data_IF_909815549575
#
_entry.id   IF_909815549575
#
_cell.length_a   1.000
_cell.length_b   1.000
_cell.length_c   1.000
_cell.angle_alpha   90.00
_cell.angle_beta   90.00
_cell.angle_gamma   90.00
#
_symmetry.space_group_name_H-M   'P 1'
#
loop_
_entity.id
_entity.type
_entity.pdbx_description
1 polymer ?
#
# COMPACT_ATOMS: atom_id res chain seq x y z
N UNK A 1 -10.97 -9.76 0.39
CA UNK A 1 -11.05 -9.14 2.02
C UNK A 1 -10.74 -7.54 1.66
N UNK A 2 -11.33 -7.00 2.51
CA UNK A 2 -11.23 -5.64 2.44
C UNK A 2 -10.08 -5.22 3.77
N UNK A 3 -9.10 -4.43 3.28
CA UNK A 3 -8.09 -3.29 3.54
C UNK A 3 -8.45 -2.19 3.94
N UNK A 4 -7.31 -1.35 4.98
CA UNK A 4 -7.49 -0.02 4.81
C UNK A 4 -6.37 0.37 4.76
N UNK A 5 -5.60 1.21 3.50
CA UNK A 5 -4.67 1.93 3.51
C UNK A 5 -4.93 3.12 3.90
N UNK A 6 -3.44 3.28 4.53
CA UNK A 6 -3.09 5.02 4.86
C UNK A 6 -1.88 5.67 4.31
N UNK A 7 -2.55 6.50 3.38
CA UNK A 7 -1.93 7.33 2.75
C UNK A 7 -1.55 8.87 2.62
N UNK A 8 -0.35 9.35 2.04
CA UNK A 8 -0.29 10.66 2.23
C UNK A 8 -1.29 11.61 1.11
N UNK A 9 -2.27 12.41 2.11
CA UNK A 9 -2.98 13.07 1.18
C UNK A 9 -2.48 14.35 0.54
N UNK A 10 -0.97 14.76 0.90
CA UNK A 10 -0.28 16.09 0.15
C UNK A 10 0.12 15.80 -1.14
N UNK A 11 0.85 14.53 -1.56
CA UNK A 11 0.82 13.90 -2.61
C UNK A 11 -0.29 12.72 -3.74
N UNK A 12 -0.94 13.36 -3.25
CA UNK A 12 -2.36 12.75 -4.42
C UNK A 12 -2.45 11.22 -4.51
N UNK A 13 -1.81 10.64 -2.58
CA UNK A 13 -2.07 9.22 -2.38
C UNK A 13 -1.13 8.66 -3.05
N UNK A 14 0.20 9.27 -3.48
CA UNK A 14 1.24 8.43 -4.09
C UNK A 14 2.05 7.48 -3.08
N UNK A 15 1.95 8.15 -1.98
CA UNK A 15 2.70 6.96 -0.59
C UNK A 15 1.89 6.46 0.16
N UNK A 16 2.31 4.73 0.41
CA UNK A 16 1.51 4.51 1.34
C UNK A 16 2.39 3.99 2.70
N UNK A 17 1.80 4.52 3.65
CA UNK A 17 2.55 4.36 4.92
C UNK A 17 2.06 3.08 5.80
N UNK A 18 0.75 2.68 5.78
CA UNK A 18 1.02 1.72 6.26
C UNK A 18 -0.80 0.87 5.49
N UNK A 19 -1.03 -0.68 5.67
CA UNK A 19 -1.88 -1.06 5.57
C UNK A 19 -2.52 -1.78 6.82
N UNK A 20 -3.70 -1.95 6.91
CA UNK A 20 -4.34 -2.37 8.09
C UNK A 20 -5.76 -3.33 8.22
N UNK A 21 -6.05 -4.12 8.86
CA UNK A 21 -6.93 -5.13 8.45
C UNK A 21 -8.68 -4.37 8.99
N UNK A 22 -8.36 -3.17 9.78
CA UNK A 22 -9.25 -2.74 10.44
C UNK A 22 -9.35 -1.01 10.29
N UNK A 23 -10.48 -0.48 10.15
CA UNK A 23 -10.65 1.22 9.72
C UNK A 23 -9.98 1.88 11.11
N UNK A 24 -10.32 1.39 12.44
CA UNK A 24 -9.93 1.86 13.89
C UNK A 24 -8.38 1.80 13.79
N UNK A 25 -7.95 0.71 13.20
CA UNK A 25 -6.26 0.87 13.31
C UNK A 25 -6.06 1.72 12.72
N UNK A 26 -6.20 1.81 11.51
CA UNK A 26 -5.92 2.83 10.65
C UNK A 26 -5.84 3.95 11.17
N UNK A 27 -6.98 4.15 11.68
CA UNK A 27 -7.45 5.78 12.22
C UNK A 27 -6.30 6.38 13.46
N UNK A 28 -6.22 5.48 14.40
CA UNK A 28 -5.28 5.08 15.50
C UNK A 28 -3.89 5.46 15.21
N UNK A 29 -3.26 4.88 13.84
CA UNK A 29 -2.59 5.20 13.76
C UNK A 29 -2.27 6.65 12.81
N UNK A 30 -3.17 7.06 12.09
CA UNK A 30 -3.13 8.40 12.07
C UNK A 30 -2.81 9.65 12.77
N UNK A 31 -3.60 8.88 13.97
CA UNK A 31 -3.57 10.34 15.33
C UNK A 31 -2.23 10.11 15.51
N UNK A 32 -1.51 8.86 15.64
CA UNK A 32 -0.15 9.28 16.22
C UNK A 32 0.58 9.92 15.07
N UNK A 33 0.61 10.39 14.06
CA UNK A 33 1.74 11.19 13.47
C UNK A 33 1.27 12.99 12.78
N UNK A 34 2.03 13.38 12.85
CA UNK A 34 1.38 15.14 12.80
C UNK A 34 1.37 15.09 10.69
N UNK A 35 1.30 14.13 10.21
CA UNK A 35 1.63 14.60 8.25
C UNK A 35 -0.39 14.26 8.04
N UNK A 36 -0.32 15.30 6.71
CA UNK A 36 -1.82 14.82 6.38
C UNK A 36 -1.87 14.17 5.48
N UNK A 37 -2.53 13.04 6.34
CA UNK A 37 -2.67 11.51 5.72
C UNK A 37 -4.60 11.18 5.42
N UNK A 38 -4.67 9.64 4.71
CA UNK A 38 -6.35 9.56 4.86
C UNK A 38 -6.50 7.98 4.30
N UNK A 39 -7.10 7.62 5.29
CA UNK A 39 -7.46 6.16 5.05
C UNK A 39 -8.48 5.70 3.65
N UNK A 40 -7.59 4.74 2.97
CA UNK A 40 -8.59 4.55 2.00
C UNK A 40 -9.25 3.09 2.00
N UNK A 41 -10.58 2.31 1.54
CA UNK A 41 -10.64 1.13 1.64
C UNK A 41 -10.19 0.22 0.55
N UNK A 42 -9.53 -0.39 0.48
CA UNK A 42 -8.68 -1.48 -0.66
C UNK A 42 -8.72 -2.72 -0.56
N UNK A 43 -9.57 -3.59 -1.53
CA UNK A 43 -9.92 -4.72 -2.12
C UNK A 43 -7.99 -5.40 -2.07
N UNK A 44 -8.47 -6.10 -1.86
CA UNK A 44 -7.17 -7.40 -1.61
C UNK A 44 -7.27 -8.02 -2.87
N UNK A 45 -6.59 -7.89 -4.16
CA UNK A 45 -6.39 -8.47 -5.13
C UNK A 45 -5.21 -10.24 -5.28
N UNK A 46 -5.57 -11.05 -5.61
CA UNK A 46 -4.95 -12.61 -5.07
C UNK A 46 -5.70 -13.39 -3.94
N UNK A 47 -5.34 -14.41 -4.29
CA UNK A 47 -5.61 -15.42 -2.82
C UNK A 47 -4.57 -15.10 -1.71
N UNK A 48 -5.53 -14.96 -0.48
CA UNK A 48 -4.92 -15.00 0.35
C UNK A 48 -4.28 -15.92 1.41
N UNK A 49 -2.78 -15.51 1.52
CA UNK A 49 -1.88 -16.67 1.78
C UNK A 49 -1.37 -16.58 3.58
N UNK A 50 -2.16 -15.93 4.11
CA UNK A 50 -2.67 -16.11 5.55
C UNK A 50 -1.46 -15.57 7.04
N UNK A 51 0.34 -14.96 5.62
CA UNK A 51 1.02 -14.85 6.20
C UNK A 51 1.09 -13.42 6.91
N UNK A 52 0.14 -12.24 6.82
CA UNK A 52 -0.12 -11.32 6.99
C UNK A 52 1.15 -10.24 5.93
N UNK A 53 1.10 -11.18 5.07
CA UNK A 53 2.09 -9.99 4.15
C UNK A 53 1.29 -9.44 3.14
N UNK A 54 1.38 -8.15 2.17
CA UNK A 54 0.86 -8.00 1.04
C UNK A 54 1.94 -6.54 0.63
N UNK A 55 1.79 -6.69 -1.05
CA UNK A 55 2.42 -6.20 -1.54
C UNK A 55 1.75 -4.96 -2.08
N UNK A 56 2.12 -3.89 -1.97
CA UNK A 56 1.22 -2.45 -2.18
C UNK A 56 2.54 -1.91 -3.58
N UNK A 57 1.41 -2.17 -4.81
CA UNK A 57 2.08 -2.01 -5.75
C UNK A 57 1.67 -0.20 -6.61
N UNK A 58 2.96 0.60 -7.11
CA UNK A 58 2.52 1.60 -7.88
C UNK A 58 3.50 1.40 -9.13
N UNK A 59 2.26 1.73 -10.04
CA UNK A 59 2.74 2.28 -11.79
C UNK A 59 3.53 3.15 -11.46
N UNK A 60 3.85 3.06 -12.89
CA UNK A 60 4.82 4.28 -13.18
C UNK A 60 3.78 5.42 -14.08
N UNK A 61 3.77 6.36 -13.55
CA UNK A 61 2.81 7.50 -14.46
C UNK A 61 4.00 8.65 -15.55
N UNK A 62 3.90 8.50 -16.40
CA UNK A 62 5.15 8.95 -17.49
C UNK A 62 4.44 10.71 -17.82
N UNK A 63 3.41 10.65 -17.60
CA UNK A 63 2.66 11.77 -17.54
C UNK A 63 3.44 12.86 -16.72
N UNK A 64 3.52 12.54 -15.24
CA UNK A 64 4.14 13.15 -14.15
C UNK A 64 5.60 12.65 -13.43
N UNK A 65 6.26 11.93 -14.29
CA UNK A 65 7.22 11.10 -14.01
C UNK A 65 7.21 10.47 -12.36
N UNK A 66 6.45 9.69 -12.25
CA UNK A 66 6.17 9.72 -10.26
C UNK A 66 5.61 8.19 -10.60
N UNK A 67 5.72 7.77 -9.49
CA UNK A 67 4.93 6.87 -9.01
C UNK A 67 3.26 6.91 -8.78
N UNK A 68 2.38 5.86 -9.02
CA UNK A 68 1.02 5.91 -8.50
C UNK A 68 1.00 4.78 -8.10
N UNK A 69 -0.27 4.40 -6.91
CA UNK A 69 -0.53 3.87 -6.42
C UNK A 69 -1.58 3.13 -7.26
N UNK A 70 -1.41 1.37 -7.38
CA UNK A 70 -2.37 0.87 -7.97
C UNK A 70 -3.22 -0.44 -7.28
N UNK A 71 -2.46 -0.52 -6.40
CA UNK A 71 -3.46 -1.79 -5.68
C UNK A 71 -2.90 -2.39 -4.39
N UNK A 72 -3.09 -2.99 -3.63
CA UNK A 72 -3.01 -3.94 -2.66
C UNK A 72 -3.32 -5.88 -3.53
N UNK A 73 -2.06 -6.41 -3.07
CA UNK A 73 -1.65 -7.89 -4.21
C UNK A 73 -1.24 -8.15 -2.63
N UNK A 74 -2.51 -9.78 -2.77
CA UNK A 74 -1.34 -10.82 -1.54
C UNK A 74 -0.09 -11.57 -1.87
N UNK A 75 0.57 -11.85 -3.52
CA UNK A 75 1.30 -12.34 -3.43
C UNK A 75 2.38 -11.40 -4.53
N UNK A 76 3.44 -11.23 -4.45
CA UNK A 76 4.46 -10.13 -4.79
C UNK A 76 4.68 -10.26 -6.21
N UNK A 77 4.89 -11.64 -6.87
CA UNK A 77 4.65 -12.24 -8.46
C UNK A 77 3.63 -11.13 -8.76
N UNK A 78 2.19 -11.46 -8.65
CA UNK A 78 1.13 -11.17 -9.16
C UNK A 78 1.59 -8.78 -8.68
N UNK A 79 1.65 -8.78 -8.17
CA UNK A 79 2.41 -7.14 -7.93
C UNK A 79 3.41 -6.83 -8.82
N UNK A 80 4.45 -7.53 -8.81
CA UNK A 80 5.37 -7.47 -10.72
C UNK A 80 4.76 -7.43 -11.61
N UNK A 81 3.83 -8.74 -12.07
CA UNK A 81 3.47 -8.82 -13.19
C UNK A 81 2.50 -7.46 -13.63
N UNK A 82 1.72 -6.68 -12.52
CA UNK A 82 0.61 -5.29 -12.75
C UNK A 82 1.80 -4.29 -13.12
N UNK A 83 2.59 -3.75 -12.15
CA UNK A 83 3.32 -2.51 -12.70
C UNK A 83 4.76 -3.08 -13.44
N UNK A 84 5.03 -3.96 -14.00
CA UNK A 84 6.43 -4.60 -14.95
C UNK A 84 7.18 -3.76 -14.65
N UNK A 85 8.64 -3.87 -15.22
CA UNK A 85 9.99 -3.34 -14.93
C UNK A 85 10.17 -1.90 -14.22
N UNK A 86 9.03 -1.02 -14.70
CA UNK A 86 8.92 0.46 -13.86
C UNK A 86 7.90 0.48 -12.94
N UNK A 87 7.71 -0.03 -11.98
CA UNK A 87 6.79 0.05 -11.12
C UNK A 87 7.54 -0.45 -9.66
N UNK A 88 6.74 0.32 -8.92
CA UNK A 88 7.53 0.26 -7.38
C UNK A 88 6.78 -0.60 -6.27
N UNK A 89 7.48 -1.50 -5.85
CA UNK A 89 6.34 -2.12 -5.28
C UNK A 89 7.02 -2.64 -3.56
N UNK A 90 6.08 -2.66 -2.83
CA UNK A 90 6.47 -2.01 -1.17
C UNK A 90 5.67 -2.82 -0.69
N UNK A 91 6.44 -4.18 0.32
CA UNK A 91 6.37 -5.31 0.93
C UNK A 91 5.58 -4.42 2.76
N UNK A 92 4.72 -4.95 3.02
CA UNK A 92 3.72 -4.38 4.20
C UNK A 92 3.85 -5.39 5.05
N UNK A 93 3.87 -6.06 5.92
CA UNK A 93 3.24 -6.52 6.97
C UNK A 93 1.89 -5.81 7.97
N UNK A 94 0.36 -6.44 7.34
CA UNK A 94 -1.13 -6.16 8.03
C UNK A 94 -0.52 -5.90 9.43
N UNK A 95 -1.19 -4.31 9.84
CA UNK A 95 -1.21 -3.70 11.01
C UNK A 95 0.29 -3.77 11.83
N UNK A 96 1.05 -3.98 11.19
CA UNK A 96 2.87 -3.80 11.77
C UNK A 96 3.37 -2.64 10.33
N UNK A 97 2.87 -1.25 10.28
CA UNK A 97 3.17 -0.64 9.00
C UNK A 97 5.07 -0.61 8.94
N UNK A 98 5.11 -0.20 9.99
CA UNK A 98 7.04 0.02 10.98
C UNK A 98 7.94 -1.23 10.03
N UNK A 99 7.06 -2.27 9.90
CA UNK A 99 7.77 -3.31 8.63
C UNK A 99 7.44 -3.49 7.66
N UNK A 100 7.81 -2.38 7.06
CA UNK A 100 7.72 -2.28 5.46
C UNK A 100 8.89 -2.58 4.66
N UNK A 101 8.99 -2.74 3.76
CA UNK A 101 10.46 -3.01 2.95
C UNK A 101 10.02 -2.46 1.26
N UNK A 102 11.03 -1.84 0.50
CA UNK A 102 10.96 -1.40 -0.92
C UNK A 102 11.43 -2.85 -1.50
N UNK A 103 11.06 -3.46 -2.46
CA UNK A 103 11.23 -4.44 -3.32
C UNK A 103 11.58 -3.80 -4.63
N UNK A 104 12.80 -3.76 -5.39
CA UNK A 104 13.71 -3.70 -6.39
C UNK A 104 14.14 -4.78 -7.34
#
# INVERSE_FOLDING_TARGET
>A
MELFVVMDKSMLGRGVFGVFSSREKAQLFIESFEFHSLVEASPLIGTWDESGKIYAAHTYDHFYDTHVFDGIYSQCELAYDVVGQKGLIIEFIIDLPDEKKIIV
#
